data_IF_741880745414
#
_entry.id   IF_741880745414
#
_cell.length_a   1.000
_cell.length_b   1.000
_cell.length_c   1.000
_cell.angle_alpha   90.00
_cell.angle_beta   90.00
_cell.angle_gamma   90.00
#
_symmetry.space_group_name_H-M   'P 1'
#
loop_
_entity.id
_entity.type
_entity.pdbx_description
1 polymer ?
#
# COMPACT_ATOMS: atom_id res chain seq x y z
N UNK A 1 18.15 2.60 -29.55
CA UNK A 1 16.83 2.95 -30.42
C UNK A 1 15.68 2.45 -29.67
N UNK A 2 15.32 3.22 -29.01
CA UNK A 2 14.20 2.99 -28.20
C UNK A 2 12.51 2.90 -29.00
N UNK A 3 12.47 2.02 -29.17
CA UNK A 3 10.94 1.61 -29.37
C UNK A 3 10.06 1.86 -28.27
N UNK A 4 9.43 2.81 -28.11
CA UNK A 4 8.64 3.10 -26.68
C UNK A 4 7.21 2.53 -27.14
N UNK A 5 7.19 1.60 -27.24
CA UNK A 5 5.67 0.89 -27.53
C UNK A 5 5.09 0.93 -26.39
N UNK A 6 3.86 1.95 -26.38
CA UNK A 6 2.80 2.41 -26.05
C UNK A 6 2.15 0.74 -25.48
N UNK A 7 2.75 -0.09 -25.58
CA UNK A 7 2.12 -1.61 -25.41
C UNK A 7 2.75 -1.66 -24.12
N UNK A 8 3.79 -1.75 -23.99
CA UNK A 8 5.21 -1.93 -22.96
C UNK A 8 4.29 -0.55 -21.77
N UNK A 9 4.44 0.32 -22.12
CA UNK A 9 3.78 1.55 -21.13
C UNK A 9 2.49 0.91 -20.36
N UNK A 10 1.41 0.23 -20.84
CA UNK A 10 0.26 0.10 -20.54
C UNK A 10 0.60 -1.56 -19.95
N UNK A 11 1.07 -2.63 -20.08
CA UNK A 11 1.04 -3.46 -20.18
C UNK A 11 1.95 -3.87 -18.88
N UNK A 12 3.44 -3.20 -19.01
CA UNK A 12 4.23 -3.53 -17.89
C UNK A 12 3.00 -2.97 -16.21
N UNK A 13 2.51 -1.88 -15.72
CA UNK A 13 1.71 -1.86 -14.30
C UNK A 13 1.01 -2.72 -14.17
N UNK A 14 0.14 -3.52 -15.62
CA UNK A 14 -0.81 -4.36 -15.19
C UNK A 14 -0.26 -5.98 -15.00
N UNK A 15 0.75 -6.52 -15.29
CA UNK A 15 1.29 -7.43 -15.01
C UNK A 15 2.08 -6.74 -13.65
N UNK A 16 2.63 -5.51 -13.29
CA UNK A 16 2.76 -5.77 -12.06
C UNK A 16 1.61 -5.86 -10.82
N UNK A 17 0.68 -5.41 -10.93
CA UNK A 17 -0.51 -5.59 -9.79
C UNK A 17 -0.69 -6.66 -10.04
N UNK A 18 -1.03 -7.59 -10.95
CA UNK A 18 -1.63 -9.20 -10.97
C UNK A 18 -0.53 -9.70 -10.03
N UNK A 19 1.10 -9.74 -10.63
CA UNK A 19 2.10 -10.17 -9.91
C UNK A 19 2.25 -10.06 -8.34
N UNK A 20 1.86 -8.80 -8.03
CA UNK A 20 1.70 -8.19 -6.63
C UNK A 20 0.92 -8.95 -6.14
N UNK A 21 -0.86 -9.19 -6.56
CA UNK A 21 -1.82 -9.77 -5.34
C UNK A 21 -1.38 -10.87 -5.79
N UNK A 22 -0.88 -11.77 -7.01
CA UNK A 22 -0.74 -13.50 -6.37
C UNK A 22 0.50 -13.37 -5.54
N UNK A 23 1.65 -12.51 -5.17
CA UNK A 23 2.43 -13.13 -4.23
C UNK A 23 2.14 -12.65 -2.80
N UNK A 24 1.46 -11.72 -2.92
CA UNK A 24 0.35 -11.41 -1.41
C UNK A 24 -0.59 -12.47 -1.20
N UNK A 25 -1.23 -12.77 -2.18
CA UNK A 25 -2.13 -13.94 -1.93
C UNK A 25 -1.71 -14.96 -1.43
N UNK A 26 -0.26 -15.63 -2.00
CA UNK A 26 0.57 -16.66 -1.77
C UNK A 26 0.97 -16.46 -0.23
N UNK A 27 1.50 -15.02 -0.03
CA UNK A 27 2.23 -14.84 1.48
C UNK A 27 1.36 -15.10 2.20
N UNK A 28 -0.28 -14.19 1.71
CA UNK A 28 -1.17 -14.91 3.23
C UNK A 28 -1.68 -15.85 3.83
N UNK A 29 -1.87 -17.10 2.67
CA UNK A 29 -1.95 -18.25 2.55
C UNK A 29 -1.09 -18.98 3.91
N UNK A 30 0.29 -18.67 3.55
CA UNK A 30 1.54 -18.78 4.10
C UNK A 30 1.28 -18.53 5.22
N UNK A 31 1.19 -17.04 5.81
CA UNK A 31 0.95 -16.42 7.20
C UNK A 31 -0.05 -17.31 7.86
N UNK A 32 -1.47 -17.39 7.33
CA UNK A 32 -2.31 -18.02 7.95
C UNK A 32 -2.05 -19.31 8.46
N UNK A 33 -1.42 -20.18 7.32
CA UNK A 33 -1.19 -21.28 8.03
C UNK A 33 0.02 -21.86 8.96
N UNK A 34 1.22 -20.76 8.98
CA UNK A 34 1.86 -20.60 9.91
C UNK A 34 1.25 -20.49 11.60
N UNK A 35 0.25 -18.99 11.22
CA UNK A 35 -0.74 -18.70 12.43
C UNK A 35 -0.98 -19.98 13.07
N UNK A 36 -1.29 -20.86 12.58
CA UNK A 36 -2.24 -22.11 13.45
C UNK A 36 -1.70 -22.85 14.29
N UNK A 37 -0.02 -23.47 14.03
CA UNK A 37 0.87 -23.28 14.41
C UNK A 37 1.19 -23.38 15.67
N UNK A 38 0.72 -21.35 15.84
CA UNK A 38 1.02 -21.30 17.24
C UNK A 38 -0.06 -20.41 18.48
N UNK A 39 0.14 -20.78 19.83
CA UNK A 39 -1.22 -20.48 20.29
C UNK A 39 -0.90 -19.35 21.50
N UNK A 40 0.25 -18.73 21.69
CA UNK A 40 0.34 -17.42 21.76
C UNK A 40 0.55 -16.79 21.50
N UNK A 41 0.02 -15.14 22.10
CA UNK A 41 -0.51 -13.82 21.26
C UNK A 41 1.17 -13.18 21.38
N UNK A 42 1.95 -13.24 21.94
CA UNK A 42 3.34 -12.96 22.18
C UNK A 42 3.92 -13.65 21.00
N UNK A 43 3.91 -14.39 20.50
CA UNK A 43 4.61 -15.54 19.33
C UNK A 43 3.61 -15.26 18.09
N UNK A 44 2.69 -15.13 17.89
CA UNK A 44 1.77 -14.42 16.61
C UNK A 44 2.42 -13.11 16.15
N UNK A 45 2.22 -12.07 17.46
CA UNK A 45 2.70 -10.87 16.88
C UNK A 45 3.92 -10.43 16.24
N UNK A 46 5.63 -11.08 17.23
CA UNK A 46 6.27 -11.17 16.34
C UNK A 46 6.45 -12.17 14.98
N UNK A 47 5.35 -13.20 14.79
CA UNK A 47 5.19 -13.77 13.77
C UNK A 47 4.96 -13.27 12.57
N UNK A 48 3.52 -12.22 12.56
CA UNK A 48 3.37 -11.11 12.28
C UNK A 48 4.06 -10.36 11.62
N UNK A 49 5.14 -9.56 12.67
CA UNK A 49 6.05 -8.44 11.55
C UNK A 49 7.29 -9.44 10.98
N UNK A 50 7.44 -10.17 11.47
CA UNK A 50 8.50 -11.11 11.01
C UNK A 50 7.84 -11.67 8.82
N UNK A 51 6.80 -12.00 8.78
CA UNK A 51 6.00 -12.39 7.58
C UNK A 51 5.73 -10.92 6.53
N UNK A 52 5.30 -9.76 7.65
CA UNK A 52 5.56 -8.51 6.59
C UNK A 52 6.58 -8.32 6.60
N UNK A 53 7.55 -7.94 7.40
CA UNK A 53 9.19 -7.49 6.92
C UNK A 53 9.98 -8.51 5.71
N UNK A 54 9.54 -9.62 6.11
CA UNK A 54 9.91 -10.60 4.71
C UNK A 54 9.30 -10.85 3.78
N UNK A 55 8.02 -10.08 3.54
CA UNK A 55 7.26 -9.88 2.31
C UNK A 55 7.76 -9.29 1.10
N UNK A 56 7.87 -7.91 2.42
CA UNK A 56 8.46 -6.51 2.18
C UNK A 56 9.70 -6.86 1.61
N UNK A 57 10.84 -7.22 2.05
CA UNK A 57 11.90 -8.03 1.59
C UNK A 57 11.93 -8.83 0.14
N UNK A 58 11.11 -9.78 0.00
CA UNK A 58 10.85 -10.46 -1.45
C UNK A 58 10.02 -9.20 -2.40
N UNK A 59 9.21 -8.39 -1.95
CA UNK A 59 9.00 -7.82 -3.10
C UNK A 59 9.85 -6.36 -3.98
N UNK A 60 10.99 -6.51 -3.18
CA UNK A 60 12.14 -5.93 -3.30
C UNK A 60 13.11 -6.57 -4.61
N UNK A 61 12.76 -7.71 -4.59
CA UNK A 61 13.37 -8.50 -5.88
C UNK A 61 12.86 -8.06 -7.00
N UNK A 62 13.72 -7.23 -7.47
CA UNK A 62 13.45 -6.85 -8.91
C UNK A 62 13.72 -9.05 -10.04
N UNK A 63 12.87 -9.09 -11.52
CA UNK A 63 13.32 -9.89 -11.68
C UNK A 63 13.23 -9.31 -13.28
N UNK A 64 13.60 -9.02 -13.98
CA UNK A 64 13.75 -9.44 -15.49
C UNK A 64 13.46 -10.76 -16.16
N UNK A 65 12.55 -10.70 -17.01
CA UNK A 65 11.99 -11.88 -17.59
C UNK A 65 11.88 -11.53 -18.82
N UNK A 66 12.26 -11.85 -20.17
CA UNK A 66 12.17 -11.66 -20.89
C UNK A 66 12.54 -10.39 -21.55
N UNK A 67 13.33 -9.58 -20.54
CA UNK A 67 13.51 -8.14 -21.27
C UNK A 67 12.04 -7.11 -20.92
N UNK A 68 11.42 -7.62 -20.31
CA UNK A 68 10.34 -6.70 -19.03
C UNK A 68 10.71 -6.84 -17.90
N UNK A 69 11.27 -5.70 -17.09
CA UNK A 69 10.74 -4.93 -15.87
C UNK A 69 9.52 -5.56 -14.87
N UNK A 70 10.19 -6.95 -13.87
CA UNK A 70 8.63 -7.48 -13.19
C UNK A 70 9.02 -6.56 -11.41
N UNK A 71 8.56 -5.72 -11.32
CA UNK A 71 8.59 -5.39 -10.08
C UNK A 71 7.52 -5.25 -8.99
N UNK A 72 7.42 -5.61 -8.14
CA UNK A 72 6.30 -6.08 -7.38
C UNK A 72 6.40 -4.92 -6.13
N UNK A 73 4.81 -4.05 -6.54
CA UNK A 73 4.58 -3.16 -5.54
C UNK A 73 3.99 -3.74 -4.16
N UNK A 74 5.03 -3.44 -3.11
CA UNK A 74 4.87 -4.30 -2.19
C UNK A 74 4.28 -3.47 -0.98
N UNK A 75 3.36 -2.62 -1.48
CA UNK A 75 2.19 -2.11 -0.97
C UNK A 75 1.05 -2.70 -1.16
N UNK A 76 0.83 -2.97 -2.65
CA UNK A 76 -0.09 -4.08 -2.79
C UNK A 76 -0.04 -5.18 -2.55
N UNK A 77 1.21 -5.92 -2.54
CA UNK A 77 1.63 -7.50 -1.94
C UNK A 77 1.21 -7.48 0.02
N UNK A 78 1.85 -6.31 0.65
CA UNK A 78 0.96 -6.38 1.92
C UNK A 78 -0.64 -5.75 2.19
N UNK A 79 -1.41 -5.81 0.93
CA UNK A 79 -2.73 -5.43 1.02
C UNK A 79 -3.14 -6.78 1.37
N UNK A 80 -2.79 -7.31 -0.07
CA UNK A 80 -3.19 -8.57 -0.20
C UNK A 80 -3.18 -9.73 1.07
N UNK A 81 -1.84 -9.74 1.25
CA UNK A 81 -1.42 -10.12 2.37
C UNK A 81 -2.70 -10.41 3.88
N UNK A 82 -2.53 -8.86 3.99
CA UNK A 82 -3.57 -8.69 5.22
C UNK A 82 -5.01 -9.13 4.79
N UNK A 83 -5.23 -8.87 3.40
CA UNK A 83 -6.51 -9.20 3.16
C UNK A 83 -7.36 -10.83 3.12
N UNK A 84 -5.71 -11.39 2.87
CA UNK A 84 -5.72 -13.60 3.03
C UNK A 84 -6.59 -13.70 4.39
N UNK A 85 -5.59 -13.08 5.41
CA UNK A 85 -4.97 -13.17 6.41
C UNK A 85 -6.49 -13.02 7.51
N UNK A 86 -7.02 -12.15 7.22
CA UNK A 86 -8.28 -11.78 7.50
C UNK A 86 -9.75 -12.21 7.36
N UNK A 87 -9.67 -13.01 5.98
CA UNK A 87 -10.85 -13.57 5.42
C UNK A 87 -10.44 -15.09 5.79
N UNK A 88 -9.42 -15.68 6.22
CA UNK A 88 -8.86 -16.83 6.25
C UNK A 88 -8.67 -17.17 7.83
N UNK A 89 -8.73 -16.32 8.20
CA UNK A 89 -8.36 -16.73 10.24
C UNK A 89 -9.24 -15.90 11.01
N UNK A 90 -9.87 -16.84 11.61
CA UNK A 90 -10.90 -16.26 12.63
C UNK A 90 -10.70 -15.58 13.63
N UNK A 91 -9.04 -15.78 14.57
CA UNK A 91 -8.69 -15.02 15.10
C UNK A 91 -7.74 -13.53 14.76
N UNK A 92 -8.45 -13.08 13.16
CA UNK A 92 -7.30 -12.31 12.58
C UNK A 92 -7.71 -10.57 13.36
N UNK A 93 -8.74 -10.36 13.82
CA UNK A 93 -9.46 -9.44 14.49
C UNK A 93 -8.76 -8.84 16.08
N UNK A 94 -8.25 -10.12 16.39
CA UNK A 94 -7.31 -9.75 17.65
C UNK A 94 -5.70 -9.11 17.43
N UNK A 95 -5.49 -10.09 16.37
CA UNK A 95 -4.22 -9.74 15.92
C UNK A 95 -3.84 -8.47 15.51
N UNK A 96 -4.96 -7.94 14.72
CA UNK A 96 -5.26 -6.32 14.13
C UNK A 96 -5.46 -5.38 15.33
N UNK A 97 -5.83 -5.52 16.26
CA UNK A 97 -6.11 -4.65 17.17
C UNK A 97 -4.52 -4.72 18.12
N UNK A 98 -4.02 -5.75 18.15
CA UNK A 98 -2.31 -5.70 18.94
C UNK A 98 -1.60 -5.05 18.22
N UNK A 99 -1.67 -5.42 16.86
CA UNK A 99 -0.87 -4.67 15.36
C UNK A 99 -1.38 -3.50 15.51
N UNK A 100 -2.11 -2.94 15.45
CA UNK A 100 -2.25 -1.49 15.49
C UNK A 100 -2.08 -0.93 16.89
N UNK A 101 -1.61 -1.11 17.72
CA UNK A 101 -1.04 -0.77 19.20
C UNK A 101 0.47 -0.71 18.90
N UNK A 102 1.13 -1.29 18.40
CA UNK A 102 2.41 -1.55 18.04
C UNK A 102 2.60 -0.24 16.61
N UNK A 103 1.92 0.28 15.85
CA UNK A 103 1.73 0.55 14.44
C UNK A 103 1.69 2.43 15.20
N UNK A 104 1.47 2.53 16.16
CA UNK A 104 1.52 3.95 16.84
C UNK A 104 3.20 4.34 16.18
N UNK A 105 3.57 4.08 17.37
CA UNK A 105 4.89 4.28 17.60
C UNK A 105 5.71 4.09 15.90
N UNK A 106 5.19 3.51 15.64
CA UNK A 106 6.16 3.21 14.30
C UNK A 106 5.75 4.67 13.11
N UNK A 107 4.29 4.96 12.89
CA UNK A 107 4.03 6.49 12.14
C UNK A 107 4.65 7.25 13.13
N UNK A 108 4.52 7.22 14.35
CA UNK A 108 5.81 9.04 14.63
C UNK A 108 6.88 8.70 14.77
N UNK A 109 7.53 7.45 14.62
CA UNK A 109 9.32 7.71 13.97
C UNK A 109 9.08 7.84 12.15
N UNK A 110 8.28 7.47 11.33
CA UNK A 110 7.66 7.76 10.27
C UNK A 110 7.56 8.81 9.85
N UNK A 111 7.03 9.67 10.66
CA UNK A 111 6.81 10.86 10.25
C UNK A 111 8.04 11.96 10.88
N UNK A 112 8.77 11.42 12.13
CA UNK A 112 9.85 12.67 12.38
C UNK A 112 10.79 12.33 11.35
N UNK A 113 11.32 11.22 10.62
CA UNK A 113 12.33 10.89 9.65
C UNK A 113 11.83 11.68 8.46
N UNK A 114 10.65 11.37 8.13
CA UNK A 114 10.46 11.87 7.13
C UNK A 114 10.26 13.59 7.13
N UNK A 115 10.07 14.22 8.37
CA UNK A 115 10.44 15.49 8.96
C UNK A 115 11.98 15.98 9.10
N UNK A 116 12.73 14.93 9.22
CA UNK A 116 14.43 15.67 9.01
C UNK A 116 14.97 15.34 7.81
N UNK A 117 14.79 14.41 6.76
CA UNK A 117 14.64 14.16 5.83
C UNK A 117 13.98 15.86 4.40
N UNK A 118 13.39 16.34 5.27
CA UNK A 118 12.59 17.39 4.16
C UNK A 118 13.88 18.46 3.74
N UNK A 119 13.86 18.84 2.75
CA UNK A 119 15.00 19.81 2.41
C UNK A 119 14.48 20.98 2.03
N UNK A 120 14.66 22.22 3.17
CA UNK A 120 13.60 23.56 3.20
C UNK A 120 14.01 24.17 2.23
N UNK A 121 15.37 23.91 1.62
CA UNK A 121 16.09 24.55 0.67
C UNK A 121 15.33 24.95 -0.83
N UNK A 122 14.51 23.47 -0.49
CA UNK A 122 13.26 23.70 -1.88
C UNK A 122 12.21 24.30 -2.17
N UNK A 123 11.95 25.21 -0.38
CA UNK A 123 11.05 26.33 -0.81
C UNK A 123 12.05 27.62 -1.01
N UNK A 124 12.76 27.47 -1.32
CA UNK A 124 13.41 29.12 -1.93
C UNK A 124 13.12 29.25 -3.50
N UNK A 125 12.65 28.18 -3.80
CA UNK A 125 12.74 27.90 -5.38
C UNK A 125 11.35 28.20 -6.08
N UNK A 126 10.69 29.52 -6.24
CA UNK A 126 9.24 29.93 -6.63
C UNK A 126 8.69 28.91 -7.68
N UNK A 127 9.70 28.44 -8.50
CA UNK A 127 8.82 27.18 -9.89
C UNK A 127 8.62 26.20 -8.70
N UNK A 128 9.23 25.36 -7.73
CA UNK A 128 9.19 24.59 -7.00
C UNK A 128 7.73 24.70 -6.32
N UNK A 129 7.63 25.84 -5.57
CA UNK A 129 6.73 25.85 -4.67
C UNK A 129 4.97 26.20 -5.79
N UNK A 130 5.25 26.40 -6.69
CA UNK A 130 4.06 26.73 -8.40
C UNK A 130 3.95 25.12 -8.29
N UNK A 131 4.59 24.40 -8.79
CA UNK A 131 4.45 22.80 -9.03
C UNK A 131 4.00 22.05 -7.30
N UNK A 132 4.07 22.67 -6.84
CA UNK A 132 3.85 21.81 -5.05
C UNK A 132 2.51 21.73 -4.96
N UNK A 133 2.12 23.53 -5.09
CA UNK A 133 0.99 24.27 -5.02
C UNK A 133 -0.18 23.11 -6.37
N UNK A 134 0.61 23.03 -7.64
CA UNK A 134 -0.03 22.89 -8.66
C UNK A 134 -0.68 20.64 -7.94
N UNK A 135 0.21 20.29 -8.06
CA UNK A 135 0.26 19.29 -7.52
C UNK A 135 -0.64 18.60 -6.20
N UNK A 136 -1.12 19.85 -5.03
CA UNK A 136 -1.77 19.65 -3.73
C UNK A 136 -3.18 19.60 -4.25
N UNK A 137 -3.44 20.85 -5.58
CA UNK A 137 -4.73 21.31 -6.03
C UNK A 137 -4.63 19.81 -6.81
N UNK A 138 -4.52 19.57 -7.90
CA UNK A 138 -4.84 18.34 -8.75
C UNK A 138 -5.15 16.98 -7.72
N UNK A 139 -4.58 16.67 -6.84
CA UNK A 139 -4.82 15.22 -5.89
C UNK A 139 -6.23 15.93 -5.45
N UNK A 140 -6.03 16.98 -4.29
CA UNK A 140 -7.18 17.04 -3.91
C UNK A 140 -8.17 17.01 -4.49
N UNK A 141 -8.29 17.66 -5.67
CA UNK A 141 -9.97 17.69 -7.17
C UNK A 141 -9.95 16.29 -7.14
N UNK A 142 -8.83 15.71 -7.26
CA UNK A 142 -9.08 14.27 -7.78
C UNK A 142 -9.36 13.24 -6.68
N UNK A 143 -8.95 13.61 -5.57
CA UNK A 143 -10.09 12.88 -4.33
C UNK A 143 -11.15 12.99 -4.03
N UNK A 144 -11.55 14.00 -4.27
CA UNK A 144 -13.21 14.95 -3.94
C UNK A 144 -13.96 14.07 -5.16
N UNK A 145 -13.96 14.36 -6.76
CA UNK A 145 -14.59 14.34 -7.91
C UNK A 145 -14.52 12.40 -7.71
N UNK A 146 -13.51 11.41 -7.36
CA UNK A 146 -13.27 10.14 -7.45
C UNK A 146 -14.39 10.18 -6.16
N UNK A 147 -14.07 10.25 -4.73
CA UNK A 147 -15.12 9.89 -3.39
C UNK A 147 -16.62 10.41 -4.15
N UNK A 148 -17.19 11.71 -4.73
CA UNK A 148 -18.12 11.95 -4.84
C UNK A 148 -18.46 11.40 -6.22
N UNK A 149 -18.14 11.06 -7.81
CA UNK A 149 -18.50 10.10 -8.01
C UNK A 149 -18.97 8.56 -7.91
N UNK A 150 -17.82 7.71 -6.87
CA UNK A 150 -17.94 6.79 -6.42
C UNK A 150 -19.25 6.34 -5.57
N UNK A 151 -19.22 7.37 -4.75
CA UNK A 151 -20.37 8.05 -3.53
C UNK A 151 -21.80 7.99 -4.49
N UNK A 152 -21.89 8.84 -6.04
CA UNK A 152 -23.03 9.06 -6.26
C UNK A 152 -23.41 7.79 -7.32
N UNK A 153 -22.49 7.03 -7.51
CA UNK A 153 -22.86 5.65 -8.17
C UNK A 153 -23.32 4.00 -7.69
N UNK A 154 -22.85 4.97 -5.96
CA UNK A 154 -22.97 3.42 -4.83
C UNK A 154 -24.58 3.82 -4.44
N UNK A 155 -25.37 5.37 -4.81
CA UNK A 155 -26.01 5.79 -4.29
C UNK A 155 -26.15 5.71 -2.37
N UNK A 156 -25.10 6.52 -2.28
CA UNK A 156 -24.89 6.77 -0.86
C UNK A 156 -25.69 7.46 -0.13
N UNK A 157 -25.85 7.94 0.88
CA UNK A 157 -26.57 8.89 1.33
C UNK A 157 -25.69 10.62 0.91
N UNK A 158 -26.80 11.39 1.21
CA UNK A 158 -26.42 12.72 0.59
C UNK A 158 -25.07 13.45 1.26
N UNK A 159 -24.98 13.26 2.70
CA UNK A 159 -24.58 13.74 3.47
C UNK A 159 -23.21 12.81 3.37
N UNK A 160 -23.27 11.09 3.40
CA UNK A 160 -21.81 10.79 2.96
C UNK A 160 -20.95 11.07 1.32
N UNK A 161 -21.49 11.57 0.40
CA UNK A 161 -21.68 12.16 -0.77
C UNK A 161 -20.88 13.31 -0.60
N UNK A 162 -21.57 14.02 0.02
CA UNK A 162 -20.73 15.65 -0.17
C UNK A 162 -19.50 16.21 0.89
N UNK A 163 -19.52 14.81 2.19
CA UNK A 163 -18.11 15.26 2.77
C UNK A 163 -17.31 13.57 3.19
N UNK A 164 -17.37 12.64 2.00
CA UNK A 164 -16.31 11.28 2.17
C UNK A 164 -15.14 12.09 1.36
N UNK A 165 -15.16 13.11 0.39
CA UNK A 165 -13.99 13.70 -0.20
C UNK A 165 -13.17 14.59 0.47
N UNK A 166 -13.70 15.19 1.38
CA UNK A 166 -12.95 16.28 2.50
C UNK A 166 -12.08 15.51 3.62
#
# INVERSE_FOLDING_TARGET
NGEFSIISIAVEPIIEIVCSLALGALMGVLFTFCEKFFNSNSKRLCLSLTFVLFTVAISKLEFEIGGVHIGFSALLVCMMLGTMFCNMCDFSAEIMDKTDKWTVPLFALFFVISGAELELNVFSDPAIIGIGAAYILSRSAGKYIGAFSSCKMAKCDEKTTRYLGV
#
